data_IF_047444963042
#
_entry.id   IF_047444963042
#
_cell.length_a   1.000
_cell.length_b   1.000
_cell.length_c   1.000
_cell.angle_alpha   90.00
_cell.angle_beta   90.00
_cell.angle_gamma   90.00
#
_symmetry.space_group_name_H-M   'P 1'
#
loop_
_entity.id
_entity.type
_entity.pdbx_description
1 polymer ?
#
# COMPACT_ATOMS: atom_id res chain seq x y z
N UNK A 1 -98.89 -30.12 -34.96
CA UNK A 1 -99.00 -30.30 -33.31
C UNK A 1 -97.79 -29.98 -33.06
N UNK A 2 -97.42 -29.42 -31.19
CA UNK A 2 -96.29 -28.54 -30.65
C UNK A 2 -95.55 -29.35 -30.55
N UNK A 3 -94.13 -29.13 -31.03
CA UNK A 3 -92.98 -30.17 -30.10
C UNK A 3 -92.94 -28.93 -29.20
N UNK A 4 -92.83 -29.78 -27.84
CA UNK A 4 -92.25 -29.23 -27.29
C UNK A 4 -90.95 -29.00 -26.80
N UNK A 5 -90.00 -28.47 -26.84
CA UNK A 5 -88.60 -28.52 -26.55
C UNK A 5 -88.33 -28.25 -25.05
N UNK A 6 -88.20 -29.62 -24.12
CA UNK A 6 -87.60 -29.58 -22.95
C UNK A 6 -85.90 -28.98 -22.62
N UNK A 7 -86.36 -27.72 -22.52
CA UNK A 7 -84.69 -27.35 -22.22
C UNK A 7 -84.34 -27.85 -20.64
N UNK A 8 -83.25 -28.95 -20.54
CA UNK A 8 -82.18 -29.14 -19.73
C UNK A 8 -81.52 -27.73 -19.03
N UNK A 9 -81.89 -27.33 -17.51
CA UNK A 9 -81.14 -26.57 -17.08
C UNK A 9 -79.53 -27.73 -16.79
N UNK A 10 -78.27 -27.30 -17.59
CA UNK A 10 -77.32 -28.12 -16.66
C UNK A 10 -77.20 -27.67 -15.01
N UNK A 11 -77.60 -28.04 -14.54
CA UNK A 11 -76.98 -26.95 -12.97
C UNK A 11 -75.05 -27.47 -12.86
N UNK A 12 -74.25 -26.85 -13.17
CA UNK A 12 -72.48 -26.82 -12.85
C UNK A 12 -73.29 -26.58 -11.15
N UNK A 13 -73.19 -27.79 -10.58
CA UNK A 13 -72.75 -28.01 -9.20
C UNK A 13 -71.16 -27.41 -9.21
N UNK A 14 -70.72 -26.16 -8.59
CA UNK A 14 -69.70 -25.58 -8.17
C UNK A 14 -68.92 -26.71 -6.85
N UNK A 15 -67.85 -27.16 -6.37
CA UNK A 15 -67.35 -28.05 -5.80
C UNK A 15 -66.29 -27.10 -5.50
N UNK A 16 -65.66 -26.98 -4.19
CA UNK A 16 -64.29 -26.66 -3.93
C UNK A 16 -63.92 -27.92 -3.07
N UNK A 17 -62.51 -27.96 -3.17
CA UNK A 17 -61.76 -29.22 -2.86
C UNK A 17 -60.72 -28.22 -1.79
N UNK A 18 -60.62 -29.04 -1.06
CA UNK A 18 -59.54 -28.61 0.34
C UNK A 18 -58.20 -28.86 -0.17
N UNK A 19 -56.98 -28.22 0.48
CA UNK A 19 -56.19 -28.16 -0.59
C UNK A 19 -55.27 -29.08 0.02
N UNK A 20 -54.91 -29.61 1.43
CA UNK A 20 -54.24 -30.20 1.84
C UNK A 20 -54.77 -31.70 1.69
N UNK A 21 -56.00 -32.02 1.88
CA UNK A 21 -56.65 -32.83 2.66
C UNK A 21 -58.30 -33.37 1.35
N UNK A 22 -58.52 -35.02 0.66
CA UNK A 22 -59.30 -35.21 -0.04
C UNK A 22 -60.28 -35.14 0.34
N UNK A 23 -61.24 -33.48 0.57
CA UNK A 23 -62.91 -33.40 1.10
C UNK A 23 -63.07 -32.40 -0.02
N UNK A 24 -64.28 -32.29 -0.78
CA UNK A 24 -64.68 -31.42 -1.34
C UNK A 24 -66.39 -31.08 -0.87
N UNK A 25 -66.31 -29.78 -0.85
CA UNK A 25 -67.22 -29.02 -0.58
C UNK A 25 -68.02 -28.00 -1.29
N UNK A 26 -69.44 -27.85 -1.10
CA UNK A 26 -70.25 -26.91 -2.19
C UNK A 26 -69.21 -25.47 -1.96
N UNK A 27 -69.16 -25.00 -2.96
CA UNK A 27 -68.92 -23.42 -3.01
C UNK A 27 -69.26 -21.80 -1.92
N UNK A 28 -70.25 -22.21 -2.16
CA UNK A 28 -71.15 -21.97 -0.93
C UNK A 28 -70.81 -22.09 0.88
N UNK A 29 -69.58 -22.95 1.33
CA UNK A 29 -69.03 -22.98 2.37
C UNK A 29 -67.58 -22.69 2.58
N UNK A 30 -67.37 -21.65 1.25
CA UNK A 30 -66.34 -20.61 1.38
C UNK A 30 -66.27 -19.37 1.77
N UNK A 31 -65.36 -19.07 2.86
CA UNK A 31 -65.53 -17.77 3.89
C UNK A 31 -66.95 -17.57 4.53
N UNK A 32 -67.71 -19.05 5.06
CA UNK A 32 -69.22 -18.69 5.65
C UNK A 32 -68.78 -18.46 6.56
N UNK A 33 -68.12 -18.53 7.61
CA UNK A 33 -67.44 -18.47 9.10
C UNK A 33 -68.07 -19.80 9.84
N UNK A 34 -67.63 -20.74 9.18
CA UNK A 34 -67.30 -21.88 9.57
C UNK A 34 -66.68 -23.02 8.97
N UNK A 35 -65.82 -24.07 9.86
CA UNK A 35 -64.70 -24.72 9.59
C UNK A 35 -65.02 -25.81 9.00
N UNK A 36 -65.35 -26.31 7.62
CA UNK A 36 -65.45 -27.34 6.88
C UNK A 36 -64.24 -28.04 6.28
N UNK A 37 -63.39 -27.14 5.98
CA UNK A 37 -62.28 -28.45 5.56
C UNK A 37 -61.39 -28.48 7.26
N UNK A 38 -60.66 -29.73 7.73
CA UNK A 38 -59.63 -29.64 8.82
C UNK A 38 -58.56 -28.99 8.44
N UNK A 39 -58.13 -28.69 7.00
CA UNK A 39 -56.99 -28.24 7.13
C UNK A 39 -57.15 -26.36 6.96
N UNK A 40 -58.61 -25.77 7.14
CA UNK A 40 -59.03 -24.38 7.21
C UNK A 40 -58.62 -23.88 5.25
N UNK A 41 -58.56 -24.42 4.74
CA UNK A 41 -58.38 -23.79 3.17
C UNK A 41 -59.76 -23.34 2.92
N UNK A 42 -60.36 -23.43 3.43
CA UNK A 42 -62.42 -22.74 2.91
C UNK A 42 -62.21 -21.57 3.63
N UNK A 43 -61.88 -21.28 5.00
CA UNK A 43 -62.14 -20.45 5.70
C UNK A 43 -60.60 -18.87 5.50
N UNK A 44 -60.51 -18.74 4.39
CA UNK A 44 -58.77 -18.02 4.24
C UNK A 44 -59.11 -16.65 4.39
N UNK A 45 -60.32 -16.27 4.23
CA UNK A 45 -60.54 -14.77 4.66
C UNK A 45 -61.79 -14.31 5.64
N UNK A 46 -61.93 -15.64 6.58
CA UNK A 46 -62.61 -15.25 7.70
C UNK A 46 -61.63 -15.76 9.14
N UNK A 47 -60.66 -16.03 8.75
CA UNK A 47 -59.99 -16.68 10.50
C UNK A 47 -60.43 -17.62 11.28
N UNK A 48 -61.91 -18.47 11.30
CA UNK A 48 -62.62 -18.88 11.91
C UNK A 48 -62.12 -20.43 12.36
N UNK A 49 -60.86 -21.24 11.62
CA UNK A 49 -60.53 -22.42 11.58
C UNK A 49 -59.02 -21.94 12.39
N UNK A 50 -59.06 -23.29 13.36
CA UNK A 50 -58.32 -23.22 14.74
C UNK A 50 -57.07 -23.70 13.67
N UNK A 51 -55.31 -22.94 13.82
CA UNK A 51 -54.53 -23.42 13.49
C UNK A 51 -54.56 -22.83 11.94
N UNK A 52 -55.41 -22.24 11.32
CA UNK A 52 -55.42 -21.71 9.74
C UNK A 52 -54.47 -20.61 9.65
N UNK A 53 -54.26 -20.19 8.65
CA UNK A 53 -53.72 -18.64 8.49
C UNK A 53 -54.90 -17.81 7.66
N UNK A 54 -54.66 -16.62 8.14
CA UNK A 54 -55.74 -15.46 7.45
C UNK A 54 -54.81 -14.76 6.52
N UNK A 55 -55.07 -13.80 5.68
CA UNK A 55 -54.64 -13.41 4.69
C UNK A 55 -55.59 -11.99 4.62
N UNK A 56 -54.35 -11.16 5.11
CA UNK A 56 -54.82 -9.36 4.74
C UNK A 56 -54.64 -8.82 3.27
N UNK A 57 -55.56 -8.57 2.31
CA UNK A 57 -55.58 -8.19 1.26
C UNK A 57 -54.77 -6.57 1.07
N UNK A 58 -54.83 -6.04 2.22
CA UNK A 58 -53.76 -4.68 2.56
C UNK A 58 -53.75 -3.73 1.34
N UNK A 59 -54.62 -3.41 0.61
CA UNK A 59 -54.91 -2.91 -0.82
C UNK A 59 -54.14 -1.75 -0.28
N UNK A 60 -53.31 -1.02 -0.97
CA UNK A 60 -52.19 -0.01 -0.68
C UNK A 60 -50.74 -0.70 -0.42
N UNK A 61 -50.26 -1.85 0.10
CA UNK A 61 -49.43 -2.31 0.67
C UNK A 61 -49.54 -3.65 0.09
N UNK A 62 -48.19 -4.53 1.15
CA UNK A 62 -48.11 -6.45 0.41
C UNK A 62 -49.27 -6.73 1.39
N UNK A 63 -49.78 -7.82 0.60
CA UNK A 63 -50.37 -8.82 1.58
C UNK A 63 -49.78 -9.88 2.40
N UNK A 64 -50.32 -9.52 3.76
CA UNK A 64 -49.99 -10.36 4.98
C UNK A 64 -50.79 -11.45 5.27
N UNK A 65 -49.99 -12.74 5.41
CA UNK A 65 -50.74 -14.16 6.14
C UNK A 65 -50.43 -13.88 7.84
N UNK A 66 -51.42 -13.57 8.60
CA UNK A 66 -51.71 -13.78 10.24
C UNK A 66 -52.14 -15.16 10.25
N UNK A 67 -51.61 -15.50 11.70
CA UNK A 67 -52.53 -16.50 12.29
C UNK A 67 -53.98 -16.58 12.60
N UNK A 68 -54.79 -17.65 12.62
CA UNK A 68 -56.21 -16.89 12.53
C UNK A 68 -56.78 -16.68 14.26
N UNK A 69 -55.64 -17.12 14.92
CA UNK A 69 -55.32 -16.15 16.66
C UNK A 69 -55.83 -14.82 16.54
N UNK A 70 -54.97 -14.47 15.66
CA UNK A 70 -54.62 -12.99 15.70
C UNK A 70 -56.18 -12.32 14.97
N UNK A 71 -57.48 -13.00 14.46
CA UNK A 71 -58.10 -12.42 13.65
C UNK A 71 -59.68 -12.33 15.19
N UNK A 72 -59.96 -11.15 15.28
CA UNK A 72 -60.87 -10.71 16.51
C UNK A 72 -60.80 -10.95 17.55
N UNK A 73 -59.44 -10.58 17.75
CA UNK A 73 -58.50 -10.79 19.26
C UNK A 73 -58.17 -9.22 19.66
N UNK A 74 -58.92 -7.99 19.46
CA UNK A 74 -58.85 -6.96 19.12
C UNK A 74 -57.32 -6.04 19.54
N UNK A 75 -56.21 -6.64 18.88
CA UNK A 75 -55.36 -6.40 18.27
C UNK A 75 -55.37 -5.62 16.86
N UNK A 76 -54.84 -5.03 15.77
CA UNK A 76 -54.86 -4.57 14.62
C UNK A 76 -53.08 -4.71 14.18
N UNK A 77 -53.44 -6.33 13.80
CA UNK A 77 -52.33 -7.14 12.98
C UNK A 77 -52.12 -6.27 11.49
N UNK A 78 -53.89 -6.74 10.63
CA UNK A 78 -53.48 -6.05 9.56
C UNK A 78 -53.43 -4.55 8.72
N UNK A 79 -52.71 -4.23 7.93
CA UNK A 79 -52.86 -3.02 7.87
C UNK A 79 -53.92 -1.82 7.42
N UNK A 80 -54.83 -3.00 7.02
CA UNK A 80 -56.14 -2.47 6.50
C UNK A 80 -57.08 -2.58 7.14
N UNK A 81 -57.14 -3.28 8.43
CA UNK A 81 -58.03 -3.37 9.73
C UNK A 81 -58.93 -4.74 9.12
N UNK A 82 -58.53 -5.74 8.25
CA UNK A 82 -59.61 -6.80 7.93
C UNK A 82 -59.65 -8.19 8.68
N UNK A 83 -58.61 -7.91 10.00
CA UNK A 83 -58.81 -8.74 10.96
C UNK A 83 -59.67 -8.35 12.29
N UNK A 84 -59.90 -7.28 12.15
CA UNK A 84 -60.76 -6.68 12.97
C UNK A 84 -62.06 -6.44 12.92
N UNK A 85 -62.57 -6.54 13.75
CA UNK A 85 -64.49 -5.44 13.84
C UNK A 85 -64.78 -4.22 13.23
N UNK A 86 -65.26 -4.18 11.97
CA UNK A 86 -65.66 -2.40 11.60
C UNK A 86 -65.28 -1.63 12.43
N UNK A 87 -64.79 -0.40 12.44
CA UNK A 87 -64.57 0.21 13.16
C UNK A 87 -63.12 0.32 13.89
N UNK A 88 -63.22 -0.85 14.60
CA UNK A 88 -61.87 -0.90 15.59
C UNK A 88 -60.50 -0.43 15.27
N UNK A 89 -59.95 -0.81 14.01
CA UNK A 89 -59.16 -0.97 13.03
C UNK A 89 -58.60 0.39 12.37
N UNK A 90 -57.84 1.43 12.21
CA UNK A 90 -57.79 2.52 11.03
C UNK A 90 -57.33 1.86 9.59
N UNK A 91 -57.68 2.18 8.67
CA UNK A 91 -56.96 1.76 7.68
C UNK A 91 -55.73 2.05 7.27
N UNK A 92 -54.25 1.66 7.72
CA UNK A 92 -53.10 2.61 7.66
C UNK A 92 -52.28 1.81 6.59
N UNK A 93 -52.43 1.26 5.31
CA UNK A 93 -52.05 0.99 4.57
C UNK A 93 -50.78 1.60 3.37
N UNK A 94 -52.06 2.67 2.89
CA UNK A 94 -51.48 4.00 1.96
C UNK A 94 -50.27 4.93 2.99
N UNK A 95 -50.57 5.04 4.22
CA UNK A 95 -49.81 5.92 4.78
C UNK A 95 -48.53 4.68 5.16
N UNK A 96 -48.53 3.68 5.29
CA UNK A 96 -47.34 2.87 5.74
C UNK A 96 -46.29 2.36 4.28
N UNK A 97 -47.36 2.28 3.21
CA UNK A 97 -46.46 2.67 1.92
C UNK A 97 -45.85 4.02 1.64
N UNK A 98 -46.23 5.04 2.06
CA UNK A 98 -45.88 5.87 1.77
C UNK A 98 -44.72 6.73 2.50
N UNK A 99 -44.55 6.43 3.38
CA UNK A 99 -43.25 6.04 4.70
C UNK A 99 -42.35 5.19 4.06
N UNK A 100 -42.57 4.13 3.52
CA UNK A 100 -41.35 3.55 2.54
C UNK A 100 -41.06 4.02 1.14
N UNK A 101 -42.25 4.81 0.77
CA UNK A 101 -42.05 5.70 -0.40
C UNK A 101 -40.83 6.82 0.23
N UNK A 102 -41.10 7.34 0.59
CA UNK A 102 -40.28 8.62 1.24
C UNK A 102 -38.95 8.00 2.16
N UNK A 103 -38.54 7.09 2.36
CA UNK A 103 -37.26 6.26 2.82
C UNK A 103 -36.82 5.83 1.97
N UNK A 104 -37.51 5.38 1.10
CA UNK A 104 -36.32 4.92 -0.12
C UNK A 104 -36.15 6.09 -1.22
N UNK A 105 -36.72 7.20 -1.17
CA UNK A 105 -36.72 8.44 -1.86
C UNK A 105 -35.62 9.26 -1.48
N UNK A 106 -35.19 8.92 0.33
CA UNK A 106 -34.33 9.67 1.07
C UNK A 106 -32.87 8.93 0.29
N UNK A 107 -33.19 7.46 0.61
CA UNK A 107 -32.19 6.47 -0.22
C UNK A 107 -31.59 6.75 -1.31
N UNK A 108 -32.31 6.89 -2.27
CA UNK A 108 -31.87 7.46 -3.77
C UNK A 108 -31.35 8.74 -3.55
N UNK A 109 -31.85 10.20 -2.70
CA UNK A 109 -31.08 11.19 -2.83
C UNK A 109 -30.07 11.34 -2.24
N UNK A 110 -29.51 10.21 -1.38
CA UNK A 110 -28.49 9.98 -0.56
C UNK A 110 -27.46 9.28 -1.53
N UNK A 111 -27.75 8.11 -2.41
CA UNK A 111 -26.91 7.40 -3.22
C UNK A 111 -26.49 8.60 -4.41
N UNK A 112 -27.18 9.35 -5.34
CA UNK A 112 -27.01 10.46 -5.71
C UNK A 112 -26.19 11.68 -5.40
N UNK A 113 -25.98 11.72 -4.28
CA UNK A 113 -24.82 12.45 -3.69
C UNK A 113 -23.62 11.90 -3.67
N UNK A 114 -23.53 10.58 -3.44
CA UNK A 114 -22.18 9.82 -3.00
C UNK A 114 -21.86 9.42 -4.34
N UNK A 115 -22.89 9.76 -5.62
CA UNK A 115 -22.79 8.77 -6.71
C UNK A 115 -21.56 9.89 -7.33
N UNK A 116 -22.07 11.34 -7.10
CA UNK A 116 -21.49 12.64 -7.12
C UNK A 116 -20.01 12.96 -6.43
N UNK A 117 -19.86 12.63 -5.37
CA UNK A 117 -18.41 12.73 -4.66
C UNK A 117 -17.96 11.67 -5.44
N UNK A 118 -17.98 10.41 -5.60
CA UNK A 118 -17.30 9.51 -6.51
C UNK A 118 -16.81 10.34 -7.75
N UNK A 119 -17.52 10.92 -8.57
CA UNK A 119 -17.34 11.56 -9.81
C UNK A 119 -16.17 12.76 -9.80
N UNK A 120 -16.50 13.42 -8.53
CA UNK A 120 -14.81 14.31 -7.56
C UNK A 120 -14.04 13.67 -7.93
N UNK A 121 -14.35 12.99 -7.05
CA UNK A 121 -13.02 11.62 -6.57
C UNK A 121 -11.89 11.18 -7.78
N UNK A 122 -12.63 10.88 -8.84
CA UNK A 122 -12.37 10.22 -10.28
C UNK A 122 -12.21 11.34 -10.52
N UNK A 123 -12.10 12.70 -11.18
CA UNK A 123 -11.95 13.43 -11.97
C UNK A 123 -10.45 14.00 -11.16
N UNK A 124 -10.10 14.22 -9.70
CA UNK A 124 -9.05 13.94 -9.33
C UNK A 124 -7.83 13.05 -8.91
N UNK A 125 -8.35 11.83 -8.92
CA UNK A 125 -7.72 10.92 -9.13
C UNK A 125 -6.74 10.71 -10.30
N UNK A 126 -7.90 11.07 -11.38
CA UNK A 126 -7.30 10.89 -12.88
C UNK A 126 -6.26 12.28 -13.13
N UNK A 127 -6.43 13.14 -11.98
CA UNK A 127 -5.08 14.30 -11.78
C UNK A 127 -3.86 14.09 -11.10
N UNK A 128 -3.95 12.92 -10.43
CA UNK A 128 -3.06 12.71 -9.37
C UNK A 128 -2.15 11.88 -9.77
N UNK A 129 -3.26 10.68 -10.83
CA UNK A 129 -2.06 9.33 -12.01
C UNK A 129 -1.88 10.23 -12.78
N UNK A 130 -1.92 11.01 -13.57
CA UNK A 130 -1.11 11.93 -14.60
C UNK A 130 -0.04 12.68 -14.14
N UNK A 131 -0.17 13.29 -12.72
CA UNK A 131 1.44 13.42 -12.20
C UNK A 131 2.05 12.70 -11.47
N UNK A 132 1.92 11.71 -11.26
CA UNK A 132 2.52 10.18 -10.82
C UNK A 132 3.64 9.75 -12.17
N UNK A 133 2.87 9.72 -13.08
CA UNK A 133 2.95 9.17 -14.66
C UNK A 133 4.11 10.15 -15.01
N UNK A 134 3.99 11.75 -14.63
CA UNK A 134 5.11 12.48 -14.95
C UNK A 134 6.37 12.37 -13.99
N UNK A 135 6.10 11.93 -12.81
CA UNK A 135 6.70 12.48 -12.08
C UNK A 135 7.94 10.97 -12.06
N UNK A 136 7.33 9.89 -12.15
CA UNK A 136 7.77 8.66 -12.15
C UNK A 136 9.11 8.80 -13.95
N UNK A 137 8.63 9.42 -15.06
CA UNK A 137 8.80 9.59 -15.76
C UNK A 137 10.31 10.80 -16.20
N UNK A 138 10.14 11.57 -15.26
CA UNK A 138 11.14 12.50 -15.03
C UNK A 138 12.10 12.13 -14.01
N UNK A 139 11.72 11.12 -13.18
CA UNK A 139 13.19 10.79 -12.37
C UNK A 139 13.49 9.51 -12.50
N UNK A 140 12.67 8.86 -14.25
CA UNK A 140 13.76 7.81 -15.41
C UNK A 140 14.71 9.04 -15.66
N UNK A 141 14.52 10.05 -16.15
CA UNK A 141 15.34 10.48 -17.07
C UNK A 141 16.13 10.92 -16.03
N UNK A 142 16.01 11.54 -14.96
CA UNK A 142 17.14 11.90 -14.07
C UNK A 142 18.00 11.34 -13.37
N UNK A 143 17.75 9.62 -13.43
CA UNK A 143 18.14 8.41 -12.90
C UNK A 143 19.25 8.06 -14.10
N UNK A 144 18.77 8.29 -15.56
CA UNK A 144 19.69 8.25 -16.49
C UNK A 144 20.92 8.72 -16.44
N UNK A 145 20.45 9.95 -16.46
CA UNK A 145 21.55 11.33 -16.48
C UNK A 145 22.83 11.30 -15.59
N UNK A 146 22.02 10.77 -13.99
CA UNK A 146 23.36 10.60 -12.91
C UNK A 146 24.61 9.12 -13.08
N UNK A 147 23.85 8.45 -14.14
CA UNK A 147 24.04 7.27 -14.07
C UNK A 147 25.30 7.23 -15.34
N UNK A 148 24.66 8.32 -16.61
CA UNK A 148 25.67 8.59 -17.65
C UNK A 148 26.94 9.53 -17.09
N UNK A 149 26.36 10.17 -16.04
CA UNK A 149 27.54 10.92 -15.34
C UNK A 149 28.06 10.11 -14.53
N UNK A 150 27.60 9.09 -13.96
CA UNK A 150 29.44 8.42 -13.34
C UNK A 150 29.72 7.27 -14.40
N UNK A 151 29.14 7.28 -15.23
CA UNK A 151 30.08 6.50 -16.58
C UNK A 151 31.02 6.86 -16.72
N UNK A 152 30.47 7.93 -17.58
CA UNK A 152 31.63 9.62 -18.36
C UNK A 152 32.76 9.68 -17.56
N UNK A 153 32.64 9.71 -15.66
CA UNK A 153 33.15 10.09 -15.36
C UNK A 153 34.37 9.65 -14.79
N UNK A 154 34.28 8.04 -15.48
CA UNK A 154 35.37 7.37 -14.95
C UNK A 154 35.79 6.94 -13.82
N UNK A 155 35.25 7.70 -12.60
CA UNK A 155 35.55 7.76 -11.46
C UNK A 155 36.84 6.51 -10.78
N UNK A 156 36.38 5.33 -10.40
CA UNK A 156 36.65 4.51 -10.32
C UNK A 156 38.79 4.27 -10.94
N UNK A 157 38.56 4.19 -12.13
CA UNK A 157 40.05 4.28 -12.66
C UNK A 157 40.74 5.43 -12.83
N UNK A 158 40.21 6.82 -12.83
CA UNK A 158 41.13 7.97 -12.78
C UNK A 158 41.63 8.32 -10.97
N UNK A 159 40.27 7.88 -9.79
CA UNK A 159 40.88 7.76 -8.48
C UNK A 159 42.32 6.95 -8.54
N UNK A 160 41.84 5.44 -9.10
CA UNK A 160 43.36 4.76 -9.09
C UNK A 160 44.06 4.81 -9.85
N UNK A 161 44.35 5.57 -10.94
CA UNK A 161 45.17 6.25 -11.39
C UNK A 161 45.92 7.55 -10.60
N UNK A 162 45.38 8.29 -10.31
CA UNK A 162 46.09 9.38 -9.46
C UNK A 162 46.95 8.97 -8.20
N UNK A 163 46.07 8.12 -7.38
CA UNK A 163 46.73 7.30 -6.27
C UNK A 163 47.86 6.49 -6.57
N UNK A 164 48.17 6.23 -8.15
CA UNK A 164 49.16 5.22 -8.42
C UNK A 164 50.69 6.16 -8.40
N UNK A 165 49.69 7.57 -8.95
CA UNK A 165 50.68 8.77 -9.35
C UNK A 165 51.41 9.21 -8.16
N UNK A 166 50.68 9.61 -7.26
CA UNK A 166 51.15 9.35 -5.21
C UNK A 166 51.68 8.88 -5.08
N UNK A 167 51.69 7.92 -5.03
CA UNK A 167 52.40 6.53 -4.34
C UNK A 167 53.52 6.38 -5.57
N UNK A 168 54.18 6.48 -6.43
CA UNK A 168 55.16 6.55 -7.29
C UNK A 168 55.76 7.86 -7.18
N UNK A 169 55.23 8.73 -6.64
CA UNK A 169 55.52 10.16 -6.87
C UNK A 169 56.38 10.46 -5.39
N UNK A 170 55.80 9.76 -4.07
CA UNK A 170 56.24 9.08 -2.65
C UNK A 170 57.73 8.32 -2.59
N UNK A 171 57.27 6.99 -3.63
CA UNK A 171 58.54 6.05 -3.82
C UNK A 171 59.68 6.66 -4.75
N UNK A 172 59.72 7.48 -5.44
CA UNK A 172 60.75 8.33 -6.33
C UNK A 172 61.29 9.73 -5.16
N UNK A 173 60.51 10.40 -4.43
CA UNK A 173 60.89 11.31 -3.71
C UNK A 173 61.82 10.03 -2.45
N UNK A 174 61.26 9.17 -1.98
CA UNK A 174 62.07 8.42 -0.70
C UNK A 174 63.72 7.81 -1.55
N UNK A 175 63.57 7.44 -2.87
CA UNK A 175 64.75 6.73 -3.40
C UNK A 175 65.81 7.85 -3.67
N UNK A 176 65.33 9.72 -3.91
CA UNK A 176 66.51 10.74 -3.75
C UNK A 176 66.82 11.31 -3.02
N UNK A 177 65.73 11.14 -1.98
CA UNK A 177 66.08 11.51 -0.13
C UNK A 177 67.07 10.69 0.43
N UNK A 178 67.14 8.91 0.34
CA UNK A 178 68.02 8.16 0.36
C UNK A 178 69.29 8.54 -0.03
N UNK A 179 69.58 8.76 -1.53
CA UNK A 179 70.68 8.82 -2.26
C UNK A 179 71.42 10.03 -1.72
N UNK A 180 70.62 11.44 -1.60
CA UNK A 180 70.94 12.75 -0.79
C UNK A 180 71.70 12.08 0.76
N UNK A 181 70.63 11.30 1.40
CA UNK A 181 71.25 11.08 2.90
C UNK A 181 72.66 9.90 2.90
N UNK A 182 72.49 9.55 1.73
CA UNK A 182 73.75 8.98 2.01
C UNK A 182 75.03 9.07 1.20
N UNK A 183 74.92 10.62 0.00
CA UNK A 183 76.46 11.28 -0.14
C UNK A 183 76.67 12.07 1.14
N UNK A 184 75.67 12.46 1.76
CA UNK A 184 76.15 13.26 3.16
C UNK A 184 76.70 12.54 4.43
N UNK A 185 76.34 11.24 4.34
CA UNK A 185 77.30 10.14 5.40
C UNK A 185 78.37 9.50 4.48
N UNK A 186 78.46 9.75 3.48
CA UNK A 186 80.03 9.34 2.79
C UNK A 186 80.79 10.48 2.55
N UNK A 187 80.84 11.93 2.77
CA UNK A 187 81.21 12.99 3.51
C UNK A 187 81.79 12.99 4.57
N UNK A 188 80.93 12.89 5.23
CA UNK A 188 81.19 12.43 7.06
C UNK A 188 81.95 11.18 7.52
N UNK A 189 82.12 10.70 7.04
CA UNK A 189 82.66 9.39 6.87
C UNK A 189 84.60 9.33 6.87
N UNK A 190 85.32 10.46 6.69
CA UNK A 190 86.41 10.46 7.14
C UNK A 190 86.79 11.15 8.22
N UNK A 191 86.05 11.29 9.18
CA UNK A 191 86.83 11.20 10.91
C UNK A 191 85.65 11.12 11.88
N UNK A 192 85.01 9.93 12.16
CA UNK A 192 84.06 9.99 13.89
C UNK A 192 83.39 8.51 13.82
N UNK A 193 83.56 8.05 14.99
CA UNK A 193 83.14 7.43 15.63
C UNK A 193 81.44 7.10 15.55
N UNK A 194 80.77 6.30 15.38
CA UNK A 194 79.34 6.11 15.34
C UNK A 194 78.82 6.84 15.83
N UNK A 195 78.87 7.02 17.62
CA UNK A 195 78.35 8.52 17.97
C UNK A 195 78.12 9.25 18.08
N UNK A 196 79.58 10.11 16.94
CA UNK A 196 79.10 11.35 16.66
C UNK A 196 78.55 11.55 15.39
N UNK A 197 78.98 10.06 14.34
CA UNK A 197 77.69 10.07 13.60
C UNK A 197 76.48 10.17 13.29
N UNK A 198 75.62 9.59 14.56
CA UNK A 198 74.18 9.53 14.89
C UNK A 198 74.26 10.74 16.02
N UNK A 199 74.94 11.36 16.38
CA UNK A 199 74.70 12.87 17.45
C UNK A 199 74.48 13.90 15.73
N UNK A 200 75.23 13.76 14.92
CA UNK A 200 75.25 14.89 13.69
C UNK A 200 74.32 14.68 12.83
N UNK A 201 73.67 13.22 12.76
CA UNK A 201 72.47 13.28 11.83
C UNK A 201 71.43 13.37 12.68
N UNK A 202 71.45 13.43 14.04
CA UNK A 202 70.14 14.26 14.87
C UNK A 202 70.45 15.25 14.99
N UNK A 203 71.34 16.28 15.26
CA UNK A 203 71.56 17.75 15.38
C UNK A 203 71.48 18.56 13.83
N UNK A 204 71.65 17.98 12.62
CA UNK A 204 70.77 17.94 11.27
C UNK A 204 69.43 17.93 10.76
N UNK A 205 68.81 17.43 11.47
CA UNK A 205 67.26 17.31 11.31
C UNK A 205 66.73 15.91 10.87
N UNK A 206 67.75 15.14 10.36
CA UNK A 206 66.64 13.85 10.18
C UNK A 206 65.48 13.18 10.78
N UNK A 207 64.11 13.48 10.43
CA UNK A 207 63.32 12.66 10.94
C UNK A 207 62.42 12.21 9.80
N UNK A 208 62.57 10.48 9.84
CA UNK A 208 61.68 10.37 8.48
C UNK A 208 60.14 10.39 8.91
N UNK A 209 59.40 10.43 8.25
CA UNK A 209 58.05 10.43 8.17
C UNK A 209 57.22 8.66 8.85
N UNK A 210 58.30 7.87 8.55
CA UNK A 210 57.60 7.06 9.22
C UNK A 210 58.73 5.91 9.95
N UNK A 211 58.52 5.61 10.87
CA UNK A 211 59.20 4.51 12.05
C UNK A 211 60.33 4.88 12.11
N UNK A 212 60.38 3.25 13.29
CA UNK A 212 62.05 3.51 14.97
C UNK A 212 63.07 3.01 14.18
N UNK A 213 63.71 3.16 14.74
CA UNK A 213 65.21 2.86 14.57
C UNK A 213 66.17 2.36 13.48
N UNK A 214 67.58 3.46 13.47
CA UNK A 214 68.41 3.21 12.51
C UNK A 214 69.30 1.72 12.88
N UNK A 215 69.33 0.56 11.98
CA UNK A 215 69.70 -0.25 11.67
C UNK A 215 71.45 0.09 10.70
N UNK A 216 72.08 0.17 11.02
CA UNK A 216 73.53 0.54 10.06
C UNK A 216 74.42 -0.99 10.18
N UNK A 217 74.09 -1.71 9.58
CA UNK A 217 74.74 -2.89 8.78
C UNK A 217 76.29 -2.16 7.96
N UNK A 218 77.31 -2.73 8.29
CA UNK A 218 78.32 -2.56 7.90
C UNK A 218 78.98 -2.39 6.56
N UNK A 219 79.39 -1.56 6.17
CA UNK A 219 80.20 -1.67 4.87
C UNK A 219 81.60 -1.74 5.02
N UNK A 220 82.07 -2.81 4.66
CA UNK A 220 83.75 -3.04 4.67
C UNK A 220 84.09 -1.62 3.75
N UNK A 221 84.59 -0.56 4.06
CA UNK A 221 86.00 0.12 3.23
C UNK A 221 87.18 -0.33 3.42
N UNK A 222 87.56 -0.64 1.64
CA UNK A 222 88.52 -0.13 1.04
C UNK A 222 89.35 1.31 0.91
N UNK A 223 90.13 1.25 1.36
CA UNK A 223 90.97 2.96 1.27
C UNK A 223 91.82 3.30 0.20
N UNK A 224 91.95 4.02 -0.81
CA UNK A 224 93.43 4.75 -1.15
C UNK A 224 92.40 6.18 -1.31
N UNK A 225 93.05 7.42 -0.88
CA UNK A 225 93.13 8.28 -0.60
C UNK A 225 93.06 9.69 -1.77
N UNK A 226 92.19 10.76 -1.46
CA UNK A 226 92.67 12.18 -1.31
C UNK A 226 91.94 13.25 -0.52
N UNK A 227 92.71 13.69 0.17
CA UNK A 227 91.51 14.52 1.69
C UNK A 227 91.80 15.64 0.97
N UNK A 228 90.31 16.57 0.85
CA UNK A 228 89.78 17.56 1.24
C UNK A 228 89.49 18.41 2.01
N UNK A 229 90.30 19.89 2.07
CA UNK A 229 89.79 20.71 3.10
C UNK A 229 88.92 20.64 3.71
N UNK A 230 89.05 20.97 4.82
CA UNK A 230 88.28 21.09 6.07
C UNK A 230 87.04 22.42 5.70
N UNK A 231 87.32 23.24 5.13
CA UNK A 231 86.21 24.08 4.68
C UNK A 231 85.66 23.81 3.70
N UNK A 232 86.12 23.33 2.56
CA UNK A 232 85.38 22.83 1.44
C UNK A 232 84.70 21.81 1.84
N UNK A 233 84.63 20.48 2.59
CA UNK A 233 83.56 19.84 3.04
C UNK A 233 82.48 20.99 3.49
N UNK A 234 82.72 21.45 4.83
CA UNK A 234 81.62 22.33 5.41
C UNK A 234 80.26 23.46 4.07
N UNK A 235 80.83 23.83 3.25
CA UNK A 235 80.32 24.55 2.26
C UNK A 235 79.43 23.17 1.01
N UNK A 236 80.43 22.68 1.11
CA UNK A 236 79.23 21.01 0.68
C UNK A 236 78.27 20.42 0.89
N UNK A 237 78.54 20.42 2.32
CA UNK A 237 77.36 20.29 3.28
C UNK A 237 76.30 20.89 3.36
N UNK A 238 76.45 22.10 3.34
CA UNK A 238 75.27 23.33 3.50
C UNK A 238 74.68 23.64 2.34
N UNK A 239 75.20 22.88 1.57
CA UNK A 239 74.48 22.75 0.07
C UNK A 239 73.61 21.66 -0.05
N UNK A 240 74.04 20.83 0.24
CA UNK A 240 73.55 19.34 0.60
C UNK A 240 72.04 19.45 1.55
N UNK A 241 72.46 20.12 2.47
CA UNK A 241 71.43 20.87 2.88
C UNK A 241 70.12 21.16 2.64
N UNK A 242 70.87 22.57 2.07
CA UNK A 242 69.69 23.50 1.24
C UNK A 242 68.96 22.56 0.34
N UNK A 243 69.94 21.38 -0.30
CA UNK A 243 69.15 20.39 -1.17
C UNK A 243 67.92 19.97 -0.95
N UNK A 244 68.17 19.62 0.25
CA UNK A 244 67.44 18.17 1.44
C UNK A 244 66.04 19.25 1.27
N UNK A 245 66.31 20.61 2.14
CA UNK A 245 65.34 21.44 2.10
C UNK A 245 64.26 21.99 1.52
N UNK A 246 64.70 22.16 0.13
CA UNK A 246 64.01 22.13 -1.02
C UNK A 246 63.24 20.71 -1.72
N UNK A 247 64.04 19.81 -2.05
CA UNK A 247 63.44 18.41 -2.32
C UNK A 247 61.89 18.77 -1.23
N UNK A 248 62.52 18.85 0.12
CA UNK A 248 61.33 18.46 0.97
C UNK A 248 60.11 19.32 0.92
N UNK A 249 60.23 20.81 0.43
CA UNK A 249 58.93 21.50 0.15
C UNK A 249 58.51 21.49 -0.92
N UNK A 250 59.46 20.96 -2.03
CA UNK A 250 58.61 20.64 -3.07
C UNK A 250 57.73 19.52 -3.29
N UNK A 251 58.02 18.08 -2.37
CA UNK A 251 57.80 16.73 -2.26
C UNK A 251 56.26 17.27 -1.41
N UNK A 252 56.14 18.30 -0.34
CA UNK A 252 54.83 18.37 0.24
C UNK A 252 54.14 19.11 -0.37
N UNK A 253 54.62 19.98 -0.98
CA UNK A 253 53.39 20.57 -1.98
C UNK A 253 52.91 19.84 -3.30
N UNK A 254 53.74 19.36 -3.90
CA UNK A 254 53.33 18.19 -5.11
C UNK A 254 51.91 17.17 -4.47
N UNK A 255 52.04 16.68 -3.30
CA UNK A 255 51.81 15.28 -2.73
C UNK A 255 50.32 16.20 -2.38
N UNK A 256 50.63 17.17 -1.88
CA UNK A 256 49.03 17.78 -1.09
C UNK A 256 48.23 18.64 -2.37
N UNK A 257 48.87 18.54 -3.41
CA UNK A 257 48.54 18.96 -4.65
C UNK A 257 47.18 17.48 -5.34
N UNK A 258 48.34 16.86 -5.62
CA UNK A 258 47.69 15.07 -5.82
C UNK A 258 46.63 14.56 -4.75
N UNK A 259 46.57 14.81 -2.87
CA UNK A 259 46.25 14.45 -2.28
C UNK A 259 44.54 15.39 -2.66
N UNK A 260 44.92 16.42 -2.98
CA UNK A 260 43.51 17.26 -3.17
C UNK A 260 42.66 17.08 -4.19
N UNK A 261 43.66 16.70 -5.22
CA UNK A 261 42.84 16.24 -6.91
C UNK A 261 41.84 14.91 -6.32
N UNK A 262 42.59 13.87 -5.97
CA UNK A 262 41.99 12.43 -5.14
C UNK A 262 40.47 12.72 -4.65
N UNK A 263 40.49 13.44 -3.96
CA UNK A 263 39.66 14.33 -2.57
C UNK A 263 38.53 14.52 -3.67
N UNK A 264 38.84 15.45 -4.37
CA UNK A 264 37.78 15.90 -4.78
C UNK A 264 37.24 15.26 -5.65
N UNK A 265 37.60 14.41 -6.38
CA UNK A 265 37.26 13.01 -7.02
C UNK A 265 36.29 12.01 -6.53
N UNK A 266 36.90 11.77 -5.31
CA UNK A 266 36.01 11.18 -4.26
C UNK A 266 34.62 11.67 -3.71
N UNK A 267 34.64 12.91 -3.56
CA UNK A 267 34.14 13.75 -2.87
C UNK A 267 32.77 13.78 -4.10
N UNK A 268 33.09 14.13 -5.11
CA UNK A 268 32.13 14.05 -6.25
C UNK A 268 31.31 12.76 -6.95
N UNK A 269 32.43 11.95 -6.97
CA UNK A 269 31.82 10.52 -6.73
C UNK A 269 30.67 10.16 -5.82
N UNK A 270 31.42 10.38 -4.41
CA UNK A 270 30.04 10.28 -3.44
C UNK A 270 28.81 10.92 -3.54
N UNK A 271 29.09 12.16 -4.00
CA UNK A 271 27.67 13.28 -4.24
C UNK A 271 26.85 12.48 -5.45
N UNK A 272 27.95 11.90 -6.40
CA UNK A 272 26.53 11.21 -7.57
C UNK A 272 26.01 9.94 -7.47
N UNK A 273 26.70 8.98 -6.05
CA UNK A 273 26.08 7.62 -5.69
C UNK A 273 25.30 8.05 -4.69
N UNK A 274 25.01 8.81 -4.11
CA UNK A 274 23.97 9.83 -3.13
C UNK A 274 22.61 10.02 -3.90
N UNK A 275 22.86 10.81 -5.05
CA UNK A 275 21.90 11.22 -5.91
C UNK A 275 21.25 10.19 -6.13
N UNK A 276 22.14 9.52 -6.93
CA UNK A 276 21.84 8.06 -7.89
C UNK A 276 20.72 6.97 -6.77
N UNK A 277 21.27 6.98 -5.63
CA UNK A 277 20.21 6.27 -4.19
C UNK A 277 19.09 7.08 -3.93
N UNK A 278 19.31 8.22 -3.80
CA UNK A 278 18.19 9.09 -3.54
C UNK A 278 16.59 8.49 -4.58
N UNK A 279 17.31 8.78 -6.01
CA UNK A 279 16.62 9.17 -7.09
C UNK A 279 16.29 7.17 -7.28
N UNK A 280 16.60 6.04 -7.20
CA UNK A 280 16.19 4.93 -7.20
C UNK A 280 15.36 4.61 -6.01
N UNK A 281 15.50 5.31 -5.15
CA UNK A 281 14.50 4.92 -3.67
C UNK A 281 13.32 5.76 -4.31
N UNK A 282 13.11 6.83 -4.38
CA UNK A 282 11.94 7.76 -5.02
C UNK A 282 11.15 7.04 -6.23
N UNK A 283 11.56 6.55 -6.82
CA UNK A 283 11.40 5.81 -8.13
C UNK A 283 10.87 3.98 -7.60
N UNK A 284 11.62 3.70 -6.58
CA UNK A 284 10.68 2.49 -6.12
C UNK A 284 9.52 2.75 -5.59
N UNK A 285 9.16 4.04 -4.77
CA UNK A 285 7.99 4.29 -3.88
C UNK A 285 6.66 4.59 -5.16
N UNK A 286 7.57 5.70 -5.80
CA UNK A 286 6.49 5.98 -6.84
C UNK A 286 5.91 4.58 -8.13
N UNK A 287 6.79 3.75 -8.43
CA UNK A 287 6.92 2.76 -9.45
C UNK A 287 5.31 1.98 -8.33
N UNK A 288 5.72 1.26 -6.80
CA UNK A 288 4.54 0.85 -5.96
C UNK A 288 3.21 1.86 -6.11
N UNK A 289 3.57 3.23 -6.24
CA UNK A 289 2.15 3.43 -6.54
C UNK A 289 1.38 3.25 -7.53
N UNK A 290 1.90 3.63 -8.74
CA UNK A 290 1.80 3.03 -10.17
C UNK A 290 1.26 1.14 -10.86
N UNK A 291 2.01 0.23 -10.20
CA UNK A 291 1.49 -1.22 -9.89
C UNK A 291 0.46 -1.61 -10.09
N UNK A 292 -0.33 -0.90 -8.80
CA UNK A 292 -1.86 -1.02 -8.76
C UNK A 292 -2.73 -1.00 -10.25
N UNK A 293 -2.63 -1.64 -11.15
CA UNK A 293 -3.60 -1.59 -12.46
C UNK A 293 -4.80 -1.25 -11.92
N UNK A 294 -5.74 -0.59 -11.70
CA UNK A 294 -7.26 -0.11 -11.87
C UNK A 294 -7.12 -0.25 -13.17
N UNK A 295 -7.41 -1.39 -13.75
CA UNK A 295 -8.56 -1.59 -15.33
C UNK A 295 -9.57 -1.84 -14.47
N UNK A 296 -9.92 -0.94 -15.30
CA UNK A 296 -11.87 -0.21 -15.44
C UNK A 296 -11.67 0.80 -14.71
N UNK A 297 -11.35 2.14 -15.39
CA UNK A 297 -12.02 3.15 -15.33
C UNK A 297 -12.08 3.95 -13.95
N UNK A 298 -11.83 3.31 -12.84
CA UNK A 298 -12.10 4.07 -11.49
C UNK A 298 -11.23 4.77 -10.61
N UNK A 299 -11.21 6.02 -10.95
CA UNK A 299 -10.05 6.69 -10.51
C UNK A 299 -10.00 7.43 -9.65
N UNK A 300 -11.36 6.53 -8.89
CA UNK A 300 -12.25 7.62 -7.57
C UNK A 300 -10.58 6.54 -6.51
N UNK A 301 -10.29 5.66 -6.99
CA UNK A 301 -9.55 4.40 -5.84
C UNK A 301 -8.43 5.44 -6.07
N UNK A 302 -8.15 6.11 -6.75
CA UNK A 302 -6.53 6.74 -6.81
C UNK A 302 -6.54 7.80 -6.24
N UNK A 303 -7.36 8.51 -5.62
CA UNK A 303 -7.57 9.47 -4.81
C UNK A 303 -7.53 9.31 -3.23
N UNK A 304 -7.74 7.99 -2.94
CA UNK A 304 -7.55 7.28 -1.52
C UNK A 304 -6.09 6.08 -1.37
N UNK A 305 -5.37 6.66 -2.75
CA UNK A 305 -4.65 5.42 -2.23
C UNK A 305 -3.29 6.26 -1.36
N UNK A 306 -2.75 5.09 -0.86
CA UNK A 306 -1.69 5.20 0.26
C UNK A 306 -2.37 5.81 1.71
N UNK A 307 -3.60 5.93 1.55
CA UNK A 307 -4.29 6.17 2.77
C UNK A 307 -3.81 5.48 4.15
N UNK A 308 -4.02 5.62 5.06
CA UNK A 308 -4.06 4.98 6.03
C UNK A 308 -5.57 5.15 6.93
N UNK A 309 -5.81 3.69 7.07
CA UNK A 309 -7.27 3.86 7.44
C UNK A 309 -7.03 2.83 8.73
N UNK A 310 -7.07 3.14 10.05
CA UNK A 310 -7.39 2.62 11.08
C UNK A 310 -8.53 1.98 11.85
N UNK A 311 -8.73 1.20 12.07
CA UNK A 311 -9.37 0.44 13.24
C UNK A 311 -9.08 -0.61 14.18
N UNK A 312 -9.69 -0.51 15.09
CA UNK A 312 -9.16 -1.72 16.58
C UNK A 312 -7.78 -1.74 16.58
N UNK A 313 -6.95 -2.96 16.35
CA UNK A 313 -6.15 -3.65 15.63
C UNK A 313 -5.31 -2.62 14.74
N UNK A 314 -6.09 -3.26 13.36
CA UNK A 314 -5.72 -2.96 12.02
C UNK A 314 -5.43 -1.78 11.72
N UNK A 315 -4.87 -1.33 10.60
CA UNK A 315 -4.01 -0.35 9.94
C UNK A 315 -4.19 -0.77 7.83
N UNK A 316 -4.87 -0.35 7.26
CA UNK A 316 -5.17 -0.30 5.70
C UNK A 316 -3.94 0.54 5.64
N UNK A 317 -3.48 0.41 4.98
CA UNK A 317 -2.90 1.30 3.84
C UNK A 317 -3.15 1.08 2.25
N UNK A 318 -4.20 1.97 2.28
CA UNK A 318 -5.06 1.28 0.87
C UNK A 318 -4.78 1.16 -0.20
N UNK A 319 -4.52 -0.17 -1.16
CA UNK A 319 -3.63 -0.80 -1.90
C UNK A 319 -2.54 -1.28 -1.65
N UNK A 320 -1.80 -1.10 -0.59
CA UNK A 320 -0.51 -0.94 -0.15
C UNK A 320 -0.18 -2.35 0.75
N UNK A 321 -0.35 -2.44 1.73
CA UNK A 321 -0.25 -3.24 3.23
C UNK A 321 -1.31 -3.22 4.07
N UNK A 322 -1.56 -4.36 4.88
CA UNK A 322 -2.59 -4.19 5.88
C UNK A 322 -1.41 -4.50 7.04
N UNK A 323 -1.65 -4.01 8.12
CA UNK A 323 -0.99 -4.43 9.51
C UNK A 323 -1.69 -4.12 11.05
N UNK A 324 -1.65 -5.40 11.36
CA UNK A 324 -2.25 -5.92 13.03
C UNK A 324 -1.01 -5.48 14.31
N UNK A 325 -1.80 -4.77 15.05
CA UNK A 325 -0.72 -4.40 16.45
C UNK A 325 0.51 -3.49 15.80
N UNK A 326 0.49 -2.94 14.49
CA UNK A 326 1.70 -1.93 14.25
C UNK A 326 2.41 -2.88 13.63
N UNK A 327 3.10 -4.01 14.17
CA UNK A 327 4.13 -5.19 13.87
C UNK A 327 4.04 -6.45 13.10
N UNK A 328 2.83 -7.08 12.67
CA UNK A 328 2.37 -7.96 12.18
C UNK A 328 1.34 -7.68 10.91
N UNK A 329 2.48 -8.09 10.09
CA UNK A 329 1.92 -7.83 8.75
C UNK A 329 0.71 -8.85 8.20
N UNK A 330 -0.05 -8.23 7.98
CA UNK A 330 -1.31 -9.07 7.42
C UNK A 330 -1.03 -9.72 6.15
N UNK A 331 -0.62 -8.53 5.17
CA UNK A 331 -0.90 -9.19 3.94
C UNK A 331 -0.37 -7.84 3.14
N UNK A 332 0.60 -7.91 2.07
CA UNK A 332 0.43 -6.61 0.84
C UNK A 332 -0.42 -7.00 -0.28
N UNK A 333 -0.96 -5.71 -0.68
CA UNK A 333 -1.88 -5.53 -1.25
C UNK A 333 -1.30 -6.70 -2.88
N UNK A 334 -2.32 -7.92 -3.58
CA UNK A 334 -1.75 -8.45 -4.49
C UNK A 334 -2.70 -7.79 -5.55
N UNK A 335 -3.67 -7.63 -5.85
CA UNK A 335 -4.56 -7.20 -6.75
C UNK A 335 -5.98 -7.25 -6.56
N UNK A 336 -7.13 -6.87 -7.04
CA UNK A 336 -7.83 -7.23 -7.02
C UNK A 336 -8.86 -8.33 -7.50
N UNK A 337 -9.86 -9.03 -6.92
CA UNK A 337 -10.41 -10.04 -6.86
C UNK A 337 -11.93 -9.50 -8.31
N UNK A 338 -12.49 -8.74 -7.52
CA UNK A 338 -13.56 -8.10 -8.14
C UNK A 338 -13.41 -6.47 -8.02
N UNK A 339 -14.11 -6.10 -8.43
CA UNK A 339 -14.25 -4.30 -8.82
C UNK A 339 -14.53 -3.72 -7.32
N UNK A 340 -14.96 -4.25 -5.89
CA UNK A 340 -15.19 -3.87 -4.65
C UNK A 340 -14.39 -5.16 -3.98
N UNK A 341 -13.62 -5.85 -4.35
CA UNK A 341 -13.03 -6.80 -3.30
C UNK A 341 -11.39 -6.73 -3.91
N UNK A 342 -10.33 -6.29 -2.73
CA UNK A 342 -9.28 -6.26 -2.55
C UNK A 342 -8.67 -7.51 -2.07
N UNK A 343 -7.29 -7.77 -2.23
CA UNK A 343 -6.53 -9.28 -2.03
C UNK A 343 -5.47 -8.67 -1.56
N UNK A 344 -5.15 -9.43 -0.59
CA UNK A 344 -3.79 -9.08 0.05
C UNK A 344 -2.84 -10.46 0.71
N UNK A 345 -1.83 -10.47 0.39
CA UNK A 345 -1.23 -11.59 0.69
C UNK A 345 0.25 -11.90 0.83
N UNK A 346 1.08 -12.61 0.93
CA UNK A 346 2.68 -12.55 1.54
C UNK A 346 2.91 -11.66 2.61
N UNK A 347 1.51 -12.03 4.25
CA UNK A 347 2.16 -11.64 5.20
C UNK A 347 2.90 -12.38 6.05
N UNK A 348 3.20 -12.14 6.87
CA UNK A 348 3.74 -12.40 8.08
C UNK A 348 3.91 -13.75 8.28
N UNK A 349 4.31 -14.92 8.79
CA UNK A 349 4.00 -16.39 9.06
C UNK A 349 2.99 -16.83 10.12
N UNK A 350 2.63 -17.06 10.26
CA UNK A 350 1.78 -18.20 11.50
C UNK A 350 1.43 -19.10 11.62
N UNK A 351 1.79 -19.76 12.65
CA UNK A 351 2.27 -20.92 13.09
C UNK A 351 0.80 -21.52 13.86
N UNK A 352 0.63 -22.71 13.30
CA UNK A 352 -0.94 -23.54 13.94
C UNK A 352 -0.44 -24.92 13.61
N UNK A 353 -0.76 -25.52 14.54
CA UNK A 353 0.17 -26.99 14.92
C UNK A 353 1.11 -27.51 13.81
N UNK A 354 2.66 -26.84 14.00
CA UNK A 354 3.56 -27.06 13.37
C UNK A 354 3.09 -26.66 11.72
N UNK A 355 2.18 -26.28 11.68
CA UNK A 355 1.91 -25.76 9.82
C UNK A 355 2.35 -24.14 9.73
N UNK A 356 3.30 -23.82 9.46
CA UNK A 356 3.57 -22.20 8.96
C UNK A 356 2.61 -22.09 7.66
N UNK A 357 1.70 -21.36 7.93
CA UNK A 357 0.64 -20.54 7.15
C UNK A 357 1.17 -18.70 6.89
N UNK A 358 0.76 -18.45 5.53
CA UNK A 358 1.06 -17.12 5.55
C UNK A 358 -0.57 -16.26 5.78
N UNK A 359 -0.12 -15.29 6.58
CA UNK A 359 -1.61 -14.50 6.61
C UNK A 359 -1.65 -13.93 5.05
N UNK A 360 -3.23 -13.93 5.39
CA UNK A 360 -3.80 -13.12 3.88
C UNK A 360 -5.09 -12.47 5.01
N UNK A 361 -5.54 -11.61 3.58
CA UNK A 361 -7.00 -10.97 3.75
C UNK A 361 -7.42 -10.52 2.56
N UNK A 362 -8.97 -10.47 3.04
CA UNK A 362 -9.94 -9.67 1.72
C UNK A 362 -10.04 -7.97 2.33
N UNK A 363 -10.30 -7.49 1.41
CA UNK A 363 -10.97 -5.42 1.65
C UNK A 363 -12.15 -5.76 1.05
N UNK A 364 -13.16 -5.40 1.75
CA UNK A 364 -14.53 -5.44 1.05
C UNK A 364 -15.17 -4.42 0.92
N UNK A 365 -15.13 -3.71 -0.29
CA UNK A 365 -15.79 -2.14 -0.28
C UNK A 365 -17.34 -2.35 -0.37
N UNK A 366 -17.58 -0.93 0.28
CA UNK A 366 -19.12 -0.52 0.38
C UNK A 366 -19.40 0.78 0.38
N UNK A 367 -20.61 0.91 -0.39
CA UNK A 367 -20.73 2.41 -0.27
C UNK A 367 -20.92 2.94 0.79
N UNK A 368 -20.88 4.49 0.95
CA UNK A 368 -21.00 5.28 2.07
C UNK A 368 -19.99 6.85 1.79
N UNK A 369 -20.34 7.32 2.75
CA UNK A 369 -20.33 9.25 2.74
C UNK A 369 -17.98 8.92 2.82
N UNK A 370 -17.78 8.75 3.67
CA UNK A 370 -16.64 8.66 3.97
C UNK A 370 -15.51 7.74 3.78
N UNK A 371 -14.36 6.91 3.41
CA UNK A 371 -13.73 6.47 3.31
C UNK A 371 -13.40 6.12 4.91
N UNK A 372 -13.48 4.88 5.46
CA UNK A 372 -13.40 4.16 6.91
C UNK A 372 -13.36 2.92 7.27
N UNK A 373 -12.59 2.19 7.93
CA UNK A 373 -13.05 0.76 8.01
C UNK A 373 -14.15 0.97 9.04
N UNK A 374 -14.93 -0.08 8.87
CA UNK A 374 -16.54 -0.03 9.50
C UNK A 374 -16.91 -1.63 10.23
N UNK A 375 -15.93 -2.74 9.55
CA UNK A 375 -15.51 -4.32 10.00
C UNK A 375 -14.25 -4.80 10.01
N UNK A 376 -14.14 -5.92 10.78
CA UNK A 376 -13.00 -6.55 10.47
C UNK A 376 -13.36 -7.77 11.39
N UNK A 377 -12.46 -8.85 11.10
CA UNK A 377 -13.12 -10.31 11.14
C UNK A 377 -12.03 -11.14 11.11
N UNK A 378 -11.63 -12.29 11.32
CA UNK A 378 -10.67 -13.18 11.57
C UNK A 378 -11.95 -14.27 11.57
N UNK A 379 -12.15 -14.75 10.20
CA UNK A 379 -13.35 -16.06 10.30
C UNK A 379 -12.40 -17.39 10.01
N UNK A 380 -11.29 -17.54 9.69
CA UNK A 380 -10.29 -18.36 9.73
C UNK A 380 -8.52 -17.98 10.15
N UNK A 381 -8.28 -18.41 11.11
CA UNK A 381 -6.97 -18.05 11.87
C UNK A 381 -6.02 -17.70 10.23
N UNK A 382 -5.46 -16.74 10.92
CA UNK A 382 -4.92 -16.25 9.92
C UNK A 382 -5.14 -15.93 8.29
N UNK A 383 -6.36 -15.82 8.35
CA UNK A 383 -7.18 -15.15 7.42
C UNK A 383 -7.98 -14.20 8.01
N UNK A 384 -7.92 -13.10 7.13
CA UNK A 384 -8.56 -12.01 7.90
C UNK A 384 -10.07 -10.88 6.55
N UNK A 385 -10.60 -10.61 7.37
CA UNK A 385 -11.46 -9.91 6.83
C UNK A 385 -12.14 -8.43 7.30
N UNK A 386 -11.67 -7.32 6.14
CA UNK A 386 -12.22 -5.82 6.14
C UNK A 386 -13.07 -5.29 5.28
N UNK A 387 -13.93 -4.44 6.25
CA UNK A 387 -15.12 -3.84 5.21
C UNK A 387 -14.45 -2.45 5.12
N UNK A 388 -14.43 -1.90 4.05
CA UNK A 388 -14.19 -0.47 4.08
C UNK A 388 -15.25 0.46 3.60
N UNK A 389 -15.60 1.03 4.26
CA UNK A 389 -16.83 2.28 3.21
C UNK A 389 -15.95 3.08 2.80
N UNK A 390 -16.73 3.57 1.63
CA UNK A 390 -15.78 4.58 0.64
C UNK A 390 -17.21 5.28 -0.78
N UNK A 391 -17.08 6.22 -0.78
CA UNK A 391 -18.01 6.82 -2.36
C UNK A 391 -17.68 5.80 -3.09
N UNK A 392 -16.37 5.43 -3.48
CA UNK A 392 -15.61 4.69 -4.71
C UNK A 392 -16.51 3.58 -5.11
N UNK A 393 -17.19 2.67 -3.97
CA UNK A 393 -17.56 1.49 -3.99
C UNK A 393 -19.33 1.78 -4.57
N UNK A 394 -20.20 3.01 -4.32
CA UNK A 394 -21.31 3.50 -4.87
C UNK A 394 -21.32 3.15 -6.62
N UNK A 395 -22.35 3.19 -7.04
CA UNK A 395 -22.10 2.07 -8.54
C UNK A 395 -24.01 2.56 -8.88
N UNK A 396 -24.11 3.13 -10.47
CA UNK A 396 -25.00 3.13 -10.69
C UNK A 396 -25.99 2.19 -10.33
N UNK A 397 -25.63 1.28 -10.48
CA UNK A 397 -26.70 -0.55 -10.38
C UNK A 397 -27.53 -0.06 -9.40
N UNK A 398 -26.74 -0.08 -7.99
CA UNK A 398 -27.73 0.16 -6.75
C UNK A 398 -28.65 1.28 -7.20
N UNK A 399 -28.21 2.70 -7.18
CA UNK A 399 -29.18 3.34 -7.70
C UNK A 399 -30.64 2.74 -8.34
N UNK A 400 -30.16 2.11 -9.53
CA UNK A 400 -31.22 1.97 -10.47
C UNK A 400 -32.25 0.43 -9.53
N UNK A 401 -31.67 -0.31 -8.48
CA UNK A 401 -32.36 -1.02 -7.71
C UNK A 401 -33.09 -0.49 -6.65
N UNK A 402 -32.96 1.25 -6.13
CA UNK A 402 -33.39 1.50 -5.59
C UNK A 402 -34.77 2.26 -6.00
N UNK A 403 -34.79 2.66 -7.42
CA UNK A 403 -35.38 3.79 -8.29
C UNK A 403 -36.78 2.12 -8.66
N UNK A 404 -36.58 1.14 -8.73
CA UNK A 404 -37.02 -0.21 -9.34
C UNK A 404 -38.05 -0.18 -7.88
N UNK A 405 -37.25 -0.25 -6.74
CA UNK A 405 -38.22 -0.69 -5.35
C UNK A 405 -38.87 0.31 -4.93
N UNK A 406 -38.57 1.34 -5.34
CA UNK A 406 -39.20 2.64 -5.54
C UNK A 406 -41.11 2.55 -6.38
N UNK A 407 -40.64 2.48 -7.72
CA UNK A 407 -41.88 2.60 -8.20
C UNK A 407 -42.55 0.82 -8.00
N UNK A 408 -41.88 0.07 -7.42
CA UNK A 408 -42.77 -0.81 -6.76
C UNK A 408 -43.87 -0.80 -5.85
N UNK A 409 -43.21 0.29 -4.81
CA UNK A 409 -44.16 0.88 -3.99
C UNK A 409 -44.98 1.69 -4.53
N UNK A 410 -44.80 2.36 -5.78
CA UNK A 410 -45.64 3.46 -6.32
C UNK A 410 -47.14 2.51 -6.73
N UNK A 411 -47.01 1.70 -7.42
CA UNK A 411 -47.70 0.47 -8.12
C UNK A 411 -48.93 -0.26 -7.09
N UNK A 412 -48.09 -0.51 -5.87
CA UNK A 412 -48.84 -0.84 -4.63
C UNK A 412 -50.23 0.24 -4.46
N UNK A 413 -49.47 1.15 -4.45
CA UNK A 413 -50.99 2.64 -3.90
C UNK A 413 -51.75 2.53 -4.65
N UNK A 414 -51.60 2.00 -5.93
CA UNK A 414 -52.74 2.28 -7.35
C UNK A 414 -53.50 0.96 -7.33
#
# INVERSE_FOLDING_TARGET
MKLFAVIFFIAFTYSFKCETIDITIPDSFIDDYYCDCPDGSDEKNTGVCEGSMFVCQNKGADAVEIESRFVGDSICDCCDGSDEKEGLCPNVCKQQTQTKIDEVDNEIKRMEELIQIKEKFSIEGKRLRKELTKEIKNNKAALKEVKEELKNGDFDDTIKEQKRKRDNFSADYKERYNNLKSKIIEEVTDETSEEILKRKIKEYGFVSPDEEEVNVTSVEAQKEGNQKPKEEIKEEQRKLKLLIEEEETNFKKEDKELEKEIKELEEKQKELKNKKAVIERKLWELNEKNKIDITQNNYCNDYFFLNEYSKDNFKLYYGFNITQNNNINVGSFVGWNTSDIQLYSNGTTCEINQKSITRKAEVHLTCGETPNIIFTDEPNTCEYVLVLQTPCACNKKLLKSLHEKRKQLEEKLQ
#
